data_IF_101030586218
#
_entry.id   IF_101030586218
#
_cell.length_a   1.000
_cell.length_b   1.000
_cell.length_c   1.000
_cell.angle_alpha   90.00
_cell.angle_beta   90.00
_cell.angle_gamma   90.00
#
_symmetry.space_group_name_H-M   'P 1'
#
loop_
_entity.id
_entity.type
_entity.pdbx_description
1 polymer ?
#
# COMPACT_ATOMS: atom_id res chain seq x y z
N UNK A 1 1.24 -10.25 5.21
CA UNK A 1 0.60 -9.35 5.38
C UNK A 1 -0.37 -9.00 5.12
N UNK A 2 -1.83 -8.63 5.95
CA UNK A 2 -3.04 -8.65 4.88
C UNK A 2 -3.33 -7.36 4.28
N UNK A 3 -4.41 -7.23 3.59
CA UNK A 3 -4.73 -5.98 3.07
C UNK A 3 -5.00 -5.04 4.40
N UNK A 4 -5.92 -5.57 5.12
CA UNK A 4 -5.77 -4.21 6.45
C UNK A 4 -4.84 -4.01 6.90
N UNK A 5 -3.59 -4.72 7.26
CA UNK A 5 -2.17 -4.20 7.75
C UNK A 5 -1.38 -3.39 7.34
N UNK A 6 -1.75 -3.53 5.34
CA UNK A 6 -0.86 -2.56 4.45
C UNK A 6 -1.59 -1.48 4.64
N UNK A 7 -2.98 -1.31 4.25
CA UNK A 7 -3.47 -0.24 4.94
C UNK A 7 -3.82 0.56 5.66
N UNK A 8 -3.42 -0.02 7.25
CA UNK A 8 -3.14 0.98 8.67
C UNK A 8 -1.52 1.31 7.86
N UNK A 9 -0.44 0.65 7.49
CA UNK A 9 0.55 1.10 7.35
C UNK A 9 1.20 2.09 6.21
N UNK A 10 -0.24 1.91 5.10
CA UNK A 10 -0.48 3.31 4.34
C UNK A 10 -0.99 4.20 4.83
N UNK A 11 -1.94 4.12 5.95
CA UNK A 11 -2.00 5.18 6.70
C UNK A 11 -1.35 5.83 7.32
N UNK A 12 -0.60 5.33 7.93
CA UNK A 12 0.49 5.91 9.11
C UNK A 12 1.82 6.67 8.33
N UNK A 13 2.22 6.26 6.71
CA UNK A 13 3.22 6.54 5.92
C UNK A 13 2.90 7.95 5.12
N UNK A 14 1.62 7.71 4.19
CA UNK A 14 0.48 8.12 3.21
C UNK A 14 -0.23 9.26 3.55
N UNK A 15 -0.86 9.58 4.65
CA UNK A 15 -2.19 10.18 5.03
C UNK A 15 -1.75 11.20 5.35
N UNK A 16 -2.22 12.02 4.96
CA UNK A 16 -2.24 13.93 5.31
C UNK A 16 -3.29 14.00 6.49
N UNK A 17 -3.15 13.95 7.73
CA UNK A 17 -4.39 14.34 8.65
C UNK A 17 -5.19 15.55 8.24
N UNK A 18 -6.02 15.69 8.58
CA UNK A 18 -7.48 16.95 8.05
C UNK A 18 -6.70 18.04 9.07
N UNK A 19 -6.50 18.91 8.42
CA UNK A 19 -5.71 20.77 8.82
C UNK A 19 -4.51 20.50 9.04
N UNK A 20 -4.13 19.46 8.72
CA UNK A 20 -2.46 19.47 8.55
C UNK A 20 -1.63 20.14 7.17
N UNK A 21 -0.74 20.72 7.21
CA UNK A 21 0.06 21.08 5.55
C UNK A 21 0.62 19.89 5.61
N UNK A 22 0.39 19.67 4.07
CA UNK A 22 1.24 18.36 3.37
C UNK A 22 2.68 17.98 3.29
N UNK A 23 3.54 19.47 3.85
CA UNK A 23 5.20 19.75 3.80
C UNK A 23 5.81 18.12 2.36
N UNK A 24 5.42 18.87 1.19
CA UNK A 24 5.81 18.00 0.10
C UNK A 24 7.29 17.50 0.20
N UNK A 25 8.16 18.82 0.74
CA UNK A 25 9.83 18.64 1.02
C UNK A 25 10.41 17.59 1.93
N UNK A 26 8.92 17.39 2.99
CA UNK A 26 9.55 16.37 3.88
C UNK A 26 9.23 14.79 4.26
N UNK A 27 8.50 14.64 2.27
CA UNK A 27 8.00 13.45 1.90
C UNK A 27 8.82 13.14 0.84
N UNK A 28 9.21 11.69 0.93
CA UNK A 28 10.59 11.00 -0.50
C UNK A 28 9.42 10.73 -1.14
N UNK A 29 9.69 11.08 -2.70
CA UNK A 29 8.63 10.59 -3.51
C UNK A 29 9.62 9.35 -4.13
N UNK A 30 10.89 9.13 -3.43
CA UNK A 30 10.94 7.77 -4.17
C UNK A 30 11.29 6.91 -3.37
N UNK A 31 10.78 5.44 -3.89
CA UNK A 31 10.39 3.82 -3.10
C UNK A 31 12.20 3.88 -2.32
N UNK A 32 11.99 3.96 -1.01
CA UNK A 32 12.75 3.63 0.07
C UNK A 32 13.19 2.30 0.13
N UNK A 33 12.71 1.38 -1.12
CA UNK A 33 12.83 -0.21 -0.96
C UNK A 33 14.17 -0.81 -0.49
N UNK A 34 14.15 -1.86 0.95
CA UNK A 34 14.90 -2.22 1.75
C UNK A 34 16.38 -2.24 -0.01
N UNK A 35 17.29 -1.50 1.02
CA UNK A 35 18.25 -1.51 0.01
C UNK A 35 19.28 -2.53 -0.34
N UNK A 36 18.74 -3.20 0.91
CA UNK A 36 19.72 -4.83 1.10
C UNK A 36 19.24 -5.97 0.54
N UNK A 37 18.11 -5.49 -0.65
CA UNK A 37 17.55 -6.59 -1.57
C UNK A 37 17.98 -5.93 -2.82
N UNK A 38 18.47 -6.69 -3.86
CA UNK A 38 18.86 -6.59 -4.98
C UNK A 38 17.49 -6.30 -5.84
N UNK A 39 16.99 -5.06 -6.62
CA UNK A 39 16.23 -4.82 -7.42
C UNK A 39 14.61 -5.84 -8.52
N UNK A 40 15.63 -7.18 -8.50
CA UNK A 40 14.67 -7.90 -8.98
C UNK A 40 14.21 -9.10 -7.94
N UNK A 41 14.47 -9.01 -6.98
CA UNK A 41 14.26 -9.82 -5.42
C UNK A 41 13.11 -8.54 -4.90
N UNK A 42 12.98 -7.23 -5.03
CA UNK A 42 12.13 -5.97 -4.46
C UNK A 42 10.98 -6.20 -5.59
N UNK A 43 10.77 -6.21 -6.97
CA UNK A 43 10.15 -6.34 -8.36
C UNK A 43 9.38 -7.47 -8.01
N UNK A 44 9.84 -8.68 -7.76
CA UNK A 44 9.37 -10.14 -7.38
C UNK A 44 8.22 -10.25 -6.34
N UNK A 45 9.05 -9.71 -4.92
CA UNK A 45 8.13 -9.76 -3.76
C UNK A 45 7.12 -8.74 -4.06
N UNK A 46 7.15 -7.21 -4.90
CA UNK A 46 6.20 -6.36 -5.23
C UNK A 46 5.31 -7.00 -5.51
N UNK A 47 5.42 -7.43 -6.71
CA UNK A 47 4.29 -8.27 -7.47
C UNK A 47 3.73 -9.24 -6.88
N UNK A 48 4.35 -10.03 -6.54
CA UNK A 48 3.12 -10.94 -4.95
C UNK A 48 1.97 -9.88 -4.21
N UNK A 49 2.74 -9.28 -3.84
CA UNK A 49 1.78 -8.78 -2.69
C UNK A 49 0.64 -8.04 -3.62
N UNK A 50 1.20 -7.61 -4.86
CA UNK A 50 -0.01 -6.49 -5.77
C UNK A 50 -0.94 -7.98 -6.29
N UNK A 51 -0.58 -9.18 -6.59
CA UNK A 51 -1.63 -10.18 -7.01
C UNK A 51 -2.18 -10.46 -5.73
N UNK A 52 -2.00 -10.88 -4.60
CA UNK A 52 -3.07 -11.23 -3.57
C UNK A 52 -3.90 -9.91 -3.29
N UNK A 53 -3.40 -8.79 -2.79
CA UNK A 53 -3.94 -7.35 -3.10
C UNK A 53 -5.02 -7.41 -3.73
N UNK A 54 -4.66 -7.76 -4.90
CA UNK A 54 -6.06 -7.57 -6.45
C UNK A 54 -7.45 -8.81 -6.18
N UNK A 55 -6.73 -9.88 -5.31
CA UNK A 55 -7.60 -10.56 -5.66
C UNK A 55 -8.34 -10.60 -4.22
N UNK A 56 -7.81 -10.08 -2.81
CA UNK A 56 -8.67 -9.81 -1.62
C UNK A 56 -9.57 -8.71 -1.94
N UNK A 57 -8.99 -7.35 -2.71
CA UNK A 57 -10.33 -6.72 -3.41
C UNK A 57 -11.27 -6.92 -4.21
N UNK A 58 -11.01 -7.53 -4.54
CA UNK A 58 -12.17 -7.97 -5.79
C UNK A 58 -13.37 -8.66 -4.75
N UNK A 59 -12.70 -9.88 -3.67
CA UNK A 59 -13.78 -10.48 -2.77
C UNK A 59 -14.56 -9.02 -2.15
N UNK A 60 -13.53 -8.42 -1.61
CA UNK A 60 -14.25 -7.00 -0.98
C UNK A 60 -15.12 -6.24 -1.81
N UNK A 61 -15.16 -5.91 -3.28
CA UNK A 61 -16.14 -5.47 -3.98
C UNK A 61 -17.35 -6.03 -4.38
N UNK A 62 -16.82 -7.82 -4.56
CA UNK A 62 -18.44 -8.39 -4.66
C UNK A 62 -19.11 -8.42 -3.32
N UNK A 63 -18.62 -8.60 -2.32
CA UNK A 63 -19.39 -7.99 -0.67
C UNK A 63 -19.82 -6.65 -0.67
N UNK A 64 -19.29 -5.88 -1.01
CA UNK A 64 -20.02 -4.33 -1.25
C UNK A 64 -21.27 -4.29 -2.16
N UNK A 65 -21.17 -4.79 -3.86
CA UNK A 65 -22.12 -4.63 -4.14
C UNK A 65 -22.98 -5.59 -3.97
N UNK A 66 -22.93 -7.05 -3.28
CA UNK A 66 -24.15 -7.45 -2.62
C UNK A 66 -24.53 -7.05 -1.12
N UNK A 67 -24.00 -5.88 -0.43
CA UNK A 67 -24.52 -5.33 0.17
C UNK A 67 -25.90 -3.79 -0.38
N UNK A 68 -25.32 -3.79 -1.51
CA UNK A 68 -26.50 -2.28 -1.82
C UNK A 68 -27.85 -3.01 -2.31
#
# INVERSE_FOLDING_TARGET
MSLAENFQTAQKLFRVAAGEAPRLSERDPGWAGDEDRSEKKRRKQAAAILEDGVEELTDLQELLWAAD
#
